data_IF_686832601142
#
_entry.id   IF_686832601142
#
_cell.length_a   1.000
_cell.length_b   1.000
_cell.length_c   1.000
_cell.angle_alpha   90.00
_cell.angle_beta   90.00
_cell.angle_gamma   90.00
#
_symmetry.space_group_name_H-M   'P 1'
#
loop_
_entity.id
_entity.type
_entity.pdbx_description
1 polymer ?
#
# COMPACT_ATOMS: atom_id res chain seq x y z
N UNK A 1 7.89 7.01 20.79
CA UNK A 1 8.93 6.30 20.36
C UNK A 1 7.96 4.75 19.63
N UNK A 2 7.09 4.00 20.78
CA UNK A 2 6.72 2.86 20.33
C UNK A 2 5.58 2.88 18.84
N UNK A 3 5.15 3.87 19.40
CA UNK A 3 3.66 4.50 18.13
C UNK A 3 4.51 4.67 16.83
N UNK A 4 5.74 5.44 17.09
CA UNK A 4 7.04 5.50 15.33
C UNK A 4 6.95 4.42 15.00
N UNK A 5 7.44 3.04 15.57
CA UNK A 5 7.82 1.94 15.45
C UNK A 5 6.91 1.24 15.05
N UNK A 6 6.06 1.09 15.48
CA UNK A 6 5.12 0.15 15.01
C UNK A 6 4.18 1.16 13.72
N UNK A 7 3.80 2.23 13.69
CA UNK A 7 3.23 2.92 12.44
C UNK A 7 4.17 2.51 11.03
N UNK A 8 5.60 3.20 11.71
CA UNK A 8 6.59 2.70 10.47
C UNK A 8 6.47 1.36 9.61
N UNK A 9 6.61 0.22 10.93
CA UNK A 9 6.13 -1.16 10.36
C UNK A 9 5.10 -1.77 9.91
N UNK A 10 4.28 -1.29 10.13
CA UNK A 10 2.91 -1.30 9.59
C UNK A 10 2.45 -0.20 7.80
N UNK A 11 3.29 0.62 8.01
CA UNK A 11 3.65 1.40 6.69
C UNK A 11 4.41 0.56 5.71
N UNK A 12 5.63 -0.10 6.69
CA UNK A 12 6.64 -1.25 5.65
C UNK A 12 6.05 -2.14 5.05
N UNK A 13 5.15 -2.75 5.45
CA UNK A 13 4.46 -4.00 5.26
C UNK A 13 3.56 -3.61 4.33
N UNK A 14 2.43 -2.75 4.49
CA UNK A 14 2.05 -2.11 3.15
C UNK A 14 2.27 -1.34 1.97
N UNK A 15 4.11 -1.11 2.15
CA UNK A 15 4.61 -0.83 1.30
C UNK A 15 4.84 -1.80 0.07
N UNK A 16 5.66 -3.15 0.95
CA UNK A 16 6.16 -4.51 0.49
C UNK A 16 4.85 -4.95 -0.54
N UNK A 17 3.61 -5.01 0.02
CA UNK A 17 2.45 -5.69 -0.65
C UNK A 17 2.11 -4.73 -1.91
N UNK A 18 2.34 -3.28 -1.96
CA UNK A 18 1.92 -2.65 -3.05
C UNK A 18 3.29 -2.47 -4.06
N UNK A 19 4.65 -3.03 -3.33
CA UNK A 19 5.69 -2.96 -4.61
C UNK A 19 5.26 -4.72 -5.14
N UNK A 20 4.94 -5.78 -4.68
CA UNK A 20 4.78 -7.17 -4.95
C UNK A 20 3.23 -7.09 -5.59
N UNK A 21 2.49 -6.28 -5.73
CA UNK A 21 1.23 -6.40 -6.89
C UNK A 21 1.72 -5.14 -8.03
N UNK A 22 2.32 -4.64 -7.81
CA UNK A 22 2.87 -3.51 -8.89
C UNK A 22 3.66 -4.51 -9.77
N UNK A 23 4.73 -4.95 -9.23
CA UNK A 23 5.65 -6.03 -10.17
C UNK A 23 4.42 -7.20 -11.18
N UNK A 24 3.41 -7.72 -10.23
CA UNK A 24 2.79 -8.89 -11.08
C UNK A 24 1.73 -7.74 -12.18
N UNK A 25 1.37 -6.55 -11.76
CA UNK A 25 0.63 -5.87 -12.57
C UNK A 25 1.25 -5.48 -13.63
N UNK A 26 3.09 -5.09 -13.55
CA UNK A 26 3.83 -4.64 -14.79
C UNK A 26 3.86 -5.88 -15.64
N UNK A 27 4.40 -7.14 -14.46
CA UNK A 27 4.42 -8.66 -16.05
C UNK A 27 3.31 -8.50 -16.70
N UNK A 28 1.83 -8.63 -16.37
CA UNK A 28 0.78 -8.92 -16.42
C UNK A 28 0.29 -7.75 -17.98
N UNK A 29 0.99 -6.72 -17.54
CA UNK A 29 0.32 -5.45 -18.82
C UNK A 29 1.71 -5.86 -19.90
N UNK A 30 2.97 -6.42 -19.66
CA UNK A 30 3.79 -6.68 -20.22
C UNK A 30 3.10 -7.88 -21.43
N UNK A 31 2.52 -8.47 -20.83
CA UNK A 31 2.45 -9.87 -21.58
C UNK A 31 0.59 -9.62 -22.80
N UNK A 32 -0.05 -8.52 -21.68
CA UNK A 32 -1.69 -8.85 -22.44
C UNK A 32 -2.00 -7.54 -22.95
N UNK A 33 -0.43 -6.70 -22.76
CA UNK A 33 -0.81 -5.04 -23.00
C UNK A 33 -2.57 -4.78 -22.42
N UNK A 34 -3.09 -5.17 -21.84
CA UNK A 34 -4.33 -4.97 -21.38
C UNK A 34 -4.50 -5.17 -19.15
N UNK A 35 -5.22 -4.22 -19.04
CA UNK A 35 -5.80 -4.70 -17.70
C UNK A 35 -4.70 -3.49 -16.48
N UNK A 36 -4.27 -2.36 -17.30
CA UNK A 36 -3.58 -1.18 -16.60
C UNK A 36 -4.04 -0.49 -15.88
N UNK A 37 -5.52 -0.18 -16.18
CA UNK A 37 -6.18 0.35 -15.35
C UNK A 37 -6.54 -0.16 -14.13
N UNK A 38 -7.30 -1.35 -14.43
CA UNK A 38 -7.37 -2.43 -13.23
C UNK A 38 -6.67 -2.91 -11.94
N UNK A 39 -5.52 -2.89 -12.82
CA UNK A 39 -4.47 -3.34 -12.01
C UNK A 39 -4.14 -2.19 -11.37
N UNK A 40 -4.03 -0.64 -11.70
CA UNK A 40 -3.71 0.43 -11.31
C UNK A 40 -4.71 0.98 -9.63
N UNK A 41 -6.04 0.19 -10.18
CA UNK A 41 -7.45 0.45 -8.93
C UNK A 41 -6.90 -0.61 -7.75
N UNK A 42 -5.98 -1.71 -8.28
CA UNK A 42 -6.33 -2.62 -7.21
C UNK A 42 -4.62 -2.06 -6.40
N UNK A 43 -3.74 -1.17 -6.78
CA UNK A 43 -2.84 -0.98 -6.52
C UNK A 43 -3.29 0.03 -5.25
N UNK A 44 -4.35 1.48 -5.51
CA UNK A 44 -4.82 1.91 -5.25
C UNK A 44 -5.95 1.92 -3.90
N UNK A 45 -6.38 0.52 -3.91
CA UNK A 45 -6.83 -0.51 -3.07
C UNK A 45 -5.82 -0.84 -1.59
N UNK A 46 -5.23 -1.29 -2.52
CA UNK A 46 -3.66 -1.57 -1.24
C UNK A 46 -3.04 -0.35 -0.22
N UNK A 47 -3.26 0.62 -1.10
CA UNK A 47 -2.92 2.08 -0.78
C UNK A 47 -3.81 2.80 0.42
N UNK A 48 -5.03 2.34 0.35
CA UNK A 48 -5.89 2.92 1.61
C UNK A 48 -5.78 2.04 3.04
N UNK A 49 -4.87 1.21 2.84
CA UNK A 49 -4.51 -0.23 4.20
C UNK A 49 -3.42 1.12 4.84
N UNK A 50 -2.21 1.82 3.76
CA UNK A 50 -1.44 2.57 4.30
C UNK A 50 -2.01 3.93 5.08
N UNK A 51 -2.61 4.30 4.50
CA UNK A 51 -3.63 5.88 4.75
C UNK A 51 -4.52 5.29 5.97
N UNK A 52 -4.98 4.36 6.49
CA UNK A 52 -5.84 3.62 8.02
C UNK A 52 -5.20 3.81 9.06
N UNK A 53 -3.70 3.27 8.53
CA UNK A 53 -2.74 3.25 9.36
C UNK A 53 -2.11 4.28 9.87
N UNK A 54 -2.04 5.38 8.82
CA UNK A 54 -1.62 6.97 8.83
C UNK A 54 -2.45 7.25 9.94
N UNK A 55 -3.52 7.38 9.36
CA UNK A 55 -4.78 8.49 10.32
C UNK A 55 -5.30 7.97 11.82
N UNK A 56 -5.42 6.28 11.68
CA UNK A 56 -5.49 5.75 13.19
C UNK A 56 -4.71 6.06 14.15
N UNK A 57 -3.23 6.22 13.60
CA UNK A 57 -1.77 6.24 14.67
C UNK A 57 -1.66 8.23 14.72
N UNK A 58 -2.15 8.87 13.87
CA UNK A 58 -2.29 10.20 14.27
C UNK A 58 -3.29 10.47 15.17
N UNK A 59 -4.22 9.88 15.32
CA UNK A 59 -6.15 9.87 16.29
C UNK A 59 -5.29 9.42 17.56
N UNK A 60 -4.85 8.40 17.55
CA UNK A 60 -4.36 7.56 18.88
C UNK A 60 -2.68 7.88 19.98
N UNK A 61 -1.97 8.80 19.10
CA UNK A 61 -0.99 8.83 19.56
C UNK A 61 -0.44 10.74 19.83
N UNK A 62 -1.38 11.56 18.49
CA UNK A 62 -1.02 12.88 18.53
C UNK A 62 -1.96 13.52 18.84
N UNK A 63 -3.24 13.49 18.80
CA UNK A 63 -4.16 13.83 19.33
C UNK A 63 -4.55 13.41 20.85
#
# INVERSE_FOLDING_TARGET
LFGGIATGIAMGISAWMQGRAGAGASDSFADTNQGFTNNLIALGVIETVAIFVMVFFIIIFIL
#
